data_IF_827064094577
#
_entry.id   IF_827064094577
#
_cell.length_a   1.000
_cell.length_b   1.000
_cell.length_c   1.000
_cell.angle_alpha   90.00
_cell.angle_beta   90.00
_cell.angle_gamma   90.00
#
_symmetry.space_group_name_H-M   'P 1'
#
loop_
_entity.id
_entity.type
_entity.pdbx_description
1 polymer ?
#
# COMPACT_ATOMS: atom_id res chain seq x y z
N UNK A 1 10.52 6.33 -10.52
CA UNK A 1 9.98 5.46 -10.55
C UNK A 1 10.74 4.53 -11.17
N UNK A 2 12.34 4.77 -11.62
CA UNK A 2 13.27 4.42 -11.79
C UNK A 2 13.11 2.79 -10.63
N UNK A 3 13.10 2.71 -9.86
CA UNK A 3 13.28 1.62 -8.44
C UNK A 3 12.59 0.70 -9.00
N UNK A 4 11.34 1.13 -9.37
CA UNK A 4 9.90 -0.04 -9.91
C UNK A 4 10.50 -0.91 -11.04
N UNK A 5 10.69 -0.15 -12.00
CA UNK A 5 11.59 -1.03 -13.33
C UNK A 5 12.80 -1.92 -13.15
N UNK A 6 13.38 -1.17 -12.31
CA UNK A 6 14.40 -1.94 -11.85
C UNK A 6 14.69 -3.45 -11.15
N UNK A 7 13.10 -3.24 -10.21
CA UNK A 7 13.12 -4.43 -9.92
C UNK A 7 11.91 -5.30 -10.28
N UNK A 8 11.18 -4.64 -11.64
CA UNK A 8 10.80 -5.89 -12.45
C UNK A 8 12.14 -6.32 -13.47
N UNK A 9 12.61 -5.41 -13.76
CA UNK A 9 13.83 -6.37 -14.82
C UNK A 9 15.23 -7.10 -13.85
N UNK A 10 15.08 -7.14 -12.31
CA UNK A 10 15.41 -7.88 -11.74
C UNK A 10 14.80 -9.37 -11.33
N UNK A 11 13.67 -9.02 -11.11
CA UNK A 11 12.55 -10.65 -11.51
C UNK A 11 13.05 -11.39 -12.41
N UNK A 12 12.85 -10.46 -14.08
CA UNK A 12 12.96 -11.38 -15.02
C UNK A 12 14.29 -11.71 -15.31
N UNK A 13 15.46 -10.89 -14.85
CA UNK A 13 17.00 -11.57 -14.72
C UNK A 13 17.00 -12.64 -14.24
N UNK A 14 17.20 -12.25 -12.29
CA UNK A 14 17.61 -13.06 -11.72
C UNK A 14 16.60 -14.19 -10.40
N UNK A 15 15.17 -14.04 -10.93
CA UNK A 15 14.07 -14.65 -10.09
C UNK A 15 14.40 -15.72 -10.79
N UNK A 16 13.70 -17.16 -9.61
CA UNK A 16 14.00 -18.47 -9.80
C UNK A 16 12.22 -18.77 -10.10
N UNK A 17 11.76 -19.51 -10.92
CA UNK A 17 10.06 -19.97 -11.10
C UNK A 17 9.91 -21.04 -10.27
N UNK A 18 8.93 -20.61 -9.64
CA UNK A 18 7.89 -21.39 -8.79
C UNK A 18 6.69 -21.36 -9.09
N UNK A 19 6.11 -22.84 -8.51
CA UNK A 19 4.96 -22.78 -8.40
C UNK A 19 3.65 -21.72 -7.23
N UNK A 20 2.54 -21.86 -7.40
CA UNK A 20 1.74 -20.52 -6.59
C UNK A 20 0.66 -21.33 -6.49
N UNK A 21 -0.11 -21.00 -5.43
CA UNK A 21 -1.65 -21.65 -5.16
C UNK A 21 -2.60 -21.32 -6.11
N UNK A 22 -2.17 -20.66 -7.39
CA UNK A 22 -3.43 -20.63 -8.30
C UNK A 22 -3.18 -21.73 -9.43
N UNK A 23 -1.84 -21.76 -9.22
CA UNK A 23 -1.30 -23.10 -10.69
C UNK A 23 -0.80 -21.87 -11.52
N UNK A 24 -1.00 -20.69 -12.01
CA UNK A 24 -0.26 -19.67 -12.79
C UNK A 24 0.61 -19.93 -12.56
N UNK A 25 1.61 -20.29 -11.40
CA UNK A 25 3.17 -19.86 -11.67
C UNK A 25 3.87 -18.34 -11.71
N UNK A 26 4.99 -18.69 -10.46
CA UNK A 26 5.69 -17.28 -10.22
C UNK A 26 7.21 -17.24 -10.80
N UNK A 27 7.84 -16.20 -10.84
CA UNK A 27 8.94 -15.98 -11.08
C UNK A 27 9.41 -14.35 -10.23
N UNK A 28 10.51 -15.44 -8.96
CA UNK A 28 10.56 -15.04 -7.93
C UNK A 28 11.84 -14.12 -7.43
N UNK A 29 11.81 -13.48 -6.75
CA UNK A 29 13.08 -12.93 -5.91
C UNK A 29 12.89 -12.52 -4.67
N UNK A 30 13.66 -13.45 -3.79
CA UNK A 30 13.76 -12.78 -2.23
C UNK A 30 14.22 -12.09 -1.39
N UNK A 31 13.58 -10.79 -0.82
CA UNK A 31 13.93 -9.80 -0.53
C UNK A 31 14.37 -8.55 -1.57
N UNK A 32 13.69 -7.66 -1.45
CA UNK A 32 14.45 -6.33 -2.09
C UNK A 32 13.77 -4.85 -1.41
N UNK A 33 14.27 -4.40 -1.66
CA UNK A 33 14.35 -2.71 -1.24
C UNK A 33 14.07 -1.77 -2.36
N UNK A 34 13.13 -0.94 -2.04
CA UNK A 34 12.92 0.68 -3.43
C UNK A 34 12.84 1.56 -1.89
N UNK A 35 13.44 2.58 -2.54
CA UNK A 35 13.14 3.98 -1.79
C UNK A 35 12.50 5.15 -2.10
N UNK A 36 11.79 5.93 -2.09
CA UNK A 36 11.25 7.41 -2.60
C UNK A 36 11.14 8.37 -1.75
N UNK A 37 11.97 9.40 -2.49
CA UNK A 37 11.93 10.57 -1.43
C UNK A 37 10.31 11.52 -1.46
N UNK A 38 9.85 11.38 -1.21
CA UNK A 38 8.52 11.74 -1.37
C UNK A 38 8.55 13.32 -1.48
N UNK A 39 9.78 14.02 -1.41
CA UNK A 39 9.88 15.45 -1.69
C UNK A 39 10.37 15.95 -3.45
N UNK A 40 11.14 14.64 -3.82
CA UNK A 40 10.98 14.53 -5.66
C UNK A 40 9.60 14.55 -6.06
N UNK A 41 8.49 14.16 -5.63
CA UNK A 41 7.23 13.79 -5.88
C UNK A 41 6.15 12.99 -4.97
N UNK A 42 4.62 12.91 -5.69
CA UNK A 42 3.75 11.22 -5.47
C UNK A 42 4.23 10.55 -6.22
N UNK A 43 4.78 9.03 -5.75
CA UNK A 43 5.66 8.12 -6.51
C UNK A 43 4.35 7.18 -7.11
N UNK A 44 3.83 7.93 -7.90
CA UNK A 44 2.28 7.18 -8.90
C UNK A 44 3.11 6.83 -10.42
N UNK A 45 2.72 5.79 -10.52
CA UNK A 45 3.52 5.10 -12.06
C UNK A 45 3.44 6.12 -12.86
N UNK A 46 4.42 6.26 -13.75
CA UNK A 46 3.98 7.16 -14.76
C UNK A 46 3.99 5.76 -16.51
N UNK A 47 4.77 5.38 -16.50
CA UNK A 47 5.35 4.01 -17.35
C UNK A 47 3.88 3.10 -17.51
N UNK A 48 3.00 2.89 -16.78
CA UNK A 48 1.10 2.28 -16.39
C UNK A 48 0.38 3.32 -15.94
N UNK A 49 -0.33 3.93 -16.54
CA UNK A 49 -1.74 4.64 -15.54
C UNK A 49 -2.40 3.56 -15.10
N UNK A 50 -1.93 4.10 -13.54
CA UNK A 50 -2.79 3.67 -12.31
C UNK A 50 -4.49 4.03 -11.96
N UNK A 51 -5.25 3.51 -11.56
CA UNK A 51 -6.55 3.92 -11.13
C UNK A 51 -6.43 4.14 -9.99
N UNK A 52 -5.92 5.56 -9.53
CA UNK A 52 -5.87 6.30 -8.38
C UNK A 52 -7.05 6.63 -7.76
N UNK A 53 -8.25 6.52 -8.22
CA UNK A 53 -9.46 6.56 -7.07
C UNK A 53 -9.78 4.87 -6.32
N UNK A 54 -9.16 3.81 -6.95
CA UNK A 54 -9.62 3.18 -6.20
C UNK A 54 -8.19 2.70 -4.74
N UNK A 55 -7.09 3.43 -5.09
CA UNK A 55 -6.07 3.50 -4.24
C UNK A 55 -6.85 4.18 -3.18
N UNK A 56 -7.09 5.99 -2.79
CA UNK A 56 -7.42 6.55 -2.35
C UNK A 56 -8.95 5.90 -1.59
N UNK A 57 -9.93 5.33 -1.94
CA UNK A 57 -10.62 4.51 -1.32
C UNK A 57 -10.28 3.57 -0.95
N UNK A 58 -9.61 2.70 -1.15
CA UNK A 58 -8.85 1.38 -0.28
C UNK A 58 -8.11 2.06 0.91
N UNK A 59 -7.23 3.09 0.47
CA UNK A 59 -6.63 3.52 1.90
C UNK A 59 -7.68 4.05 2.93
N UNK A 60 -8.69 5.22 2.85
CA UNK A 60 -9.61 5.33 2.91
C UNK A 60 -10.41 4.31 4.14
N UNK A 61 -10.95 3.15 3.11
CA UNK A 61 -11.19 2.07 4.06
C UNK A 61 -10.64 1.07 4.72
N UNK A 62 -9.47 1.46 4.89
CA UNK A 62 -8.40 1.27 6.04
C UNK A 62 -8.48 1.22 7.36
N UNK A 63 -8.44 2.98 6.67
CA UNK A 63 -8.40 3.72 8.14
C UNK A 63 -9.72 4.02 8.53
N UNK A 64 -10.56 3.44 8.03
CA UNK A 64 -12.38 3.49 8.89
C UNK A 64 -12.42 2.33 9.81
N UNK A 65 -11.38 0.71 9.80
CA UNK A 65 -11.34 0.21 10.42
C UNK A 65 -12.35 -1.04 9.81
N UNK A 66 -13.14 -0.64 8.51
CA UNK A 66 -14.28 -1.41 8.26
C UNK A 66 -13.14 -3.09 7.16
N UNK A 67 -14.23 -3.79 7.27
CA UNK A 67 -13.83 -4.89 6.49
C UNK A 67 -14.82 -5.71 5.28
N UNK A 68 -16.21 -4.77 5.62
CA UNK A 68 -17.12 -5.19 4.34
C UNK A 68 -16.86 -4.12 3.42
N UNK A 69 -16.89 -4.60 1.73
CA UNK A 69 -16.64 -3.98 0.67
C UNK A 69 -17.91 -2.87 0.01
N UNK A 70 -18.65 -2.70 0.81
CA UNK A 70 -19.49 -2.17 0.57
C UNK A 70 -19.50 -1.21 0.53
N UNK A 71 -18.18 -0.29 1.17
CA UNK A 71 -18.32 0.98 1.02
C UNK A 71 -17.17 1.44 -0.39
N UNK A 72 -16.26 0.08 -0.51
CA UNK A 72 -15.71 0.18 -1.81
C UNK A 72 -16.61 0.35 -2.98
N UNK A 73 -17.67 -0.59 -3.15
CA UNK A 73 -18.81 -0.61 -3.99
C UNK A 73 -19.41 0.10 -4.42
N UNK A 74 -19.96 1.23 -3.69
CA UNK A 74 -20.58 2.06 -3.69
C UNK A 74 -19.89 3.70 -4.35
N UNK A 75 -18.64 3.04 -4.10
CA UNK A 75 -17.70 4.40 -4.70
C UNK A 75 -16.81 3.76 -6.16
N UNK A 76 -17.49 2.52 -6.48
CA UNK A 76 -17.18 1.97 -7.95
C UNK A 76 -15.90 1.50 -7.46
N UNK A 77 -15.43 1.11 -6.73
CA UNK A 77 -14.35 0.12 -6.59
C UNK A 77 -14.60 -1.18 -6.35
N UNK A 78 -14.01 -2.43 -6.66
CA UNK A 78 -14.11 -3.74 -7.00
C UNK A 78 -13.12 -4.77 -7.17
N UNK A 79 -12.15 -3.67 -6.74
CA UNK A 79 -10.75 -4.88 -6.59
C UNK A 79 -10.66 -5.59 -5.25
N UNK A 80 -11.48 -5.94 -4.38
CA UNK A 80 -11.32 -6.90 -2.80
C UNK A 80 -12.98 -7.51 -3.35
N UNK A 81 -13.60 -7.41 -4.44
CA UNK A 81 -15.02 -8.64 -4.45
C UNK A 81 -14.65 -9.87 -4.65
N UNK A 82 -13.42 -10.06 -5.10
CA UNK A 82 -13.46 -11.51 -5.62
C UNK A 82 -13.13 -12.99 -4.26
N UNK A 83 -12.77 -11.72 -2.92
CA UNK A 83 -12.08 -12.71 -1.63
C UNK A 83 -13.41 -12.23 -0.87
N UNK A 84 -14.34 -11.94 -0.96
CA UNK A 84 -15.74 -11.26 -0.07
C UNK A 84 -16.22 -12.16 0.13
N UNK A 85 -16.76 -12.66 1.16
CA UNK A 85 -17.95 -13.85 1.04
C UNK A 85 -19.46 -12.99 0.61
N UNK A 86 -21.06 -14.05 0.95
CA UNK A 86 -22.04 -13.21 0.13
C UNK A 86 -22.65 -12.19 0.63
N UNK A 87 -21.85 -11.63 2.18
CA UNK A 87 -22.13 -10.89 3.07
C UNK A 87 -21.17 -9.58 2.41
N UNK A 88 -20.27 -9.71 1.52
CA UNK A 88 -19.73 -8.82 1.42
C UNK A 88 -18.44 -8.58 2.77
N UNK A 89 -18.26 -9.43 3.60
CA UNK A 89 -17.08 -9.20 4.31
C UNK A 89 -15.73 -10.61 4.18
N UNK A 90 -14.72 -9.75 4.42
CA UNK A 90 -14.01 -10.66 4.39
C UNK A 90 -12.62 -11.27 5.50
N UNK A 91 -13.40 -10.77 6.40
CA UNK A 91 -12.63 -11.01 8.12
C UNK A 91 -12.19 -9.79 8.79
N UNK A 92 -11.19 -10.45 9.70
CA UNK A 92 -10.54 -9.46 10.52
C UNK A 92 -9.30 -8.89 9.06
N UNK A 93 -9.50 -8.22 8.21
CA UNK A 93 -8.49 -8.15 7.44
C UNK A 93 -8.11 -6.73 8.31
N UNK A 94 -7.04 -5.83 6.91
CA UNK A 94 -6.00 -4.42 7.72
C UNK A 94 -6.70 -3.89 7.91
N UNK A 95 -8.16 -3.45 7.87
CA UNK A 95 -8.37 -1.95 8.66
C UNK A 95 -9.02 -2.58 10.21
N UNK A 96 -9.51 -3.62 10.44
CA UNK A 96 -9.87 -4.44 11.86
C UNK A 96 -8.53 -4.42 12.82
N UNK A 97 -7.64 -4.88 11.59
CA UNK A 97 -6.25 -5.04 12.94
C UNK A 97 -5.80 -3.74 13.43
N UNK A 98 -5.78 -2.69 12.03
CA UNK A 98 -5.59 -1.61 12.42
C UNK A 98 -6.26 -0.44 13.39
N UNK A 99 -7.12 -0.47 13.66
CA UNK A 99 -8.47 0.10 14.27
C UNK A 99 -8.94 -0.54 15.43
N UNK A 100 -8.88 -1.74 15.59
CA UNK A 100 -9.95 -2.94 16.74
C UNK A 100 -9.10 -3.83 17.20
N UNK A 101 -7.91 -3.89 17.18
CA UNK A 101 -7.46 -5.49 17.37
C UNK A 101 -7.83 -5.48 19.28
N UNK A 102 -7.66 -6.76 19.07
CA UNK A 102 -8.86 -7.52 20.49
C UNK A 102 -7.26 -7.66 20.93
N UNK A 103 -7.64 -7.96 22.08
CA UNK A 103 -6.07 -8.43 22.90
C UNK A 103 -6.98 -9.83 23.80
N UNK A 104 -6.87 -10.71 24.58
CA UNK A 104 -7.11 -11.84 25.25
C UNK A 104 -8.43 -11.67 26.11
N UNK A 105 -7.94 -10.51 26.78
CA UNK A 105 -8.88 -9.92 27.87
C UNK A 105 -10.19 -8.93 27.61
N UNK A 106 -10.42 -8.87 26.17
CA UNK A 106 -11.12 -8.09 25.37
C UNK A 106 -11.29 -6.64 25.45
N UNK A 107 -10.06 -6.34 25.54
CA UNK A 107 -9.57 -4.90 25.79
C UNK A 107 -8.91 -4.23 23.90
N UNK A 108 -10.15 -3.78 23.45
CA UNK A 108 -9.13 -3.14 21.95
C UNK A 108 -8.09 -2.05 21.91
N UNK A 109 -7.65 -2.22 21.07
CA UNK A 109 -6.53 -1.11 20.96
C UNK A 109 -6.26 -0.68 19.28
N UNK A 110 -6.56 0.67 19.50
CA UNK A 110 -6.75 1.53 18.08
C UNK A 110 -5.43 1.69 18.08
N UNK A 111 -4.28 1.07 17.04
CA UNK A 111 -2.92 1.28 16.21
C UNK A 111 -2.35 2.11 15.91
N UNK A 112 -3.57 2.82 15.03
CA UNK A 112 -3.16 3.46 13.94
C UNK A 112 -3.39 5.05 15.03
N UNK A 113 -4.47 5.23 15.87
CA UNK A 113 -4.94 6.35 16.40
C UNK A 113 -3.54 6.65 17.45
N UNK A 114 -3.12 5.65 17.91
CA UNK A 114 -2.10 5.35 19.52
C UNK A 114 -0.33 5.41 18.47
N UNK A 115 -0.25 5.41 17.43
CA UNK A 115 0.78 5.29 16.81
C UNK A 115 0.63 7.12 15.97
N UNK A 116 -0.36 7.70 16.15
CA UNK A 116 -0.26 9.56 15.21
C UNK A 116 0.00 9.70 16.97
N UNK A 117 -0.63 9.69 18.00
CA UNK A 117 -0.55 10.43 19.24
C UNK A 117 0.71 10.02 19.63
N UNK A 118 1.49 9.09 19.69
CA UNK A 118 3.11 8.99 19.86
C UNK A 118 4.17 9.41 18.99
N UNK A 119 3.67 9.89 17.66
CA UNK A 119 4.49 10.84 16.82
C UNK A 119 4.25 11.99 16.97
N UNK A 120 3.34 12.74 17.65
CA UNK A 120 3.14 14.10 18.45
C UNK A 120 4.06 14.16 19.32
N UNK A 121 3.79 13.01 20.56
CA UNK A 121 4.16 13.19 21.40
C UNK A 121 5.53 13.01 22.30
N UNK A 122 6.07 11.91 21.40
CA UNK A 122 7.61 11.72 21.44
C UNK A 122 8.19 11.08 19.91
N UNK A 123 8.24 11.70 19.24
CA UNK A 123 8.97 11.60 17.66
C UNK A 123 9.92 11.01 17.72
N UNK A 124 10.87 10.97 18.59
CA UNK A 124 12.28 10.24 18.48
C UNK A 124 12.12 8.72 18.89
N UNK A 125 10.44 8.59 19.03
CA UNK A 125 10.62 6.96 19.40
C UNK A 125 11.15 5.65 18.10
N UNK A 126 11.53 4.59 18.99
CA UNK A 126 11.68 4.28 17.75
C UNK A 126 10.61 2.55 17.80
N UNK A 127 9.05 3.26 18.44
CA UNK A 127 8.59 2.14 18.32
C UNK A 127 7.19 3.07 17.46
N UNK A 128 7.17 3.99 17.08
CA UNK A 128 6.50 3.94 16.07
C UNK A 128 6.20 3.27 14.74
N UNK A 129 5.09 2.07 15.14
CA UNK A 129 4.90 0.95 14.09
C UNK A 129 3.81 0.42 14.62
N UNK A 130 3.13 -0.06 13.27
CA UNK A 130 1.67 -0.77 13.19
C UNK A 130 2.30 -1.97 13.06
N UNK A 131 1.02 -3.20 13.04
CA UNK A 131 1.22 -4.34 12.46
C UNK A 131 -0.43 -5.11 12.41
N UNK A 132 -0.56 -5.25 10.66
CA UNK A 132 -2.04 -5.95 10.11
C UNK A 132 -1.85 -7.59 10.71
N UNK A 133 -0.52 -8.14 10.92
CA UNK A 133 -0.33 -9.79 10.94
C UNK A 133 -1.20 -10.10 12.26
N UNK A 134 -1.79 -11.02 12.37
CA UNK A 134 -2.20 -11.12 13.42
C UNK A 134 -2.22 -12.75 13.83
N UNK A 135 -1.49 -13.78 13.76
CA UNK A 135 -1.58 -15.14 14.06
C UNK A 135 -2.76 -15.30 14.89
N UNK A 136 -3.47 -14.97 15.26
CA UNK A 136 -4.69 -15.61 16.00
C UNK A 136 -5.70 -15.26 15.14
N UNK A 137 -5.57 -14.32 14.39
CA UNK A 137 -6.98 -13.47 12.94
C UNK A 137 -6.85 -14.37 12.01
N UNK A 138 -5.31 -14.79 11.22
CA UNK A 138 -5.10 -15.32 9.99
C UNK A 138 -6.16 -16.58 9.47
N UNK A 139 -5.91 -17.55 10.32
CA UNK A 139 -7.33 -18.21 9.60
C UNK A 139 -8.60 -18.17 9.51
N UNK A 140 -8.94 -16.77 10.14
CA UNK A 140 -10.53 -16.36 9.70
C UNK A 140 -10.21 -14.67 8.48
N UNK A 141 -8.89 -14.46 8.27
CA UNK A 141 -9.06 -13.59 7.14
C UNK A 141 -9.06 -14.10 5.79
N UNK A 142 -10.10 -13.80 4.90
CA UNK A 142 -10.67 -13.97 2.97
C UNK A 142 -9.08 -14.33 2.56
N UNK A 143 -8.06 -13.10 2.77
CA UNK A 143 -6.82 -13.09 2.51
C UNK A 143 -6.14 -12.45 3.46
N UNK A 144 -5.19 -13.31 3.65
CA UNK A 144 -4.02 -12.79 5.04
C UNK A 144 -3.34 -11.78 4.39
N UNK A 145 -2.81 -10.97 5.54
CA UNK A 145 -2.13 -9.80 4.66
C UNK A 145 -0.36 -9.96 4.39
N UNK A 146 -0.41 -9.08 2.86
CA UNK A 146 0.44 -8.74 2.70
C UNK A 146 1.54 -7.99 3.08
N UNK A 147 0.84 -6.56 3.08
CA UNK A 147 1.48 -5.92 3.82
C UNK A 147 1.29 -6.00 5.14
N UNK A 148 2.25 -6.50 6.05
CA UNK A 148 2.08 -7.37 7.63
C UNK A 148 2.66 -6.13 8.15
N UNK A 149 3.51 -5.68 8.50
CA UNK A 149 3.72 -4.04 9.42
C UNK A 149 4.21 -2.92 8.49
N UNK A 150 4.35 -1.74 9.19
CA UNK A 150 5.02 -0.12 8.89
C UNK A 150 5.50 0.21 9.98
N UNK A 151 6.69 0.39 9.95
CA UNK A 151 7.14 1.89 10.82
C UNK A 151 7.90 3.18 10.50
N UNK A 152 7.74 4.28 11.03
CA UNK A 152 7.43 5.69 10.97
C UNK A 152 9.13 6.18 11.87
N UNK A 153 9.74 7.05 11.41
CA UNK A 153 10.55 7.58 11.70
C UNK A 153 10.33 9.29 11.55
N UNK A 154 10.51 9.87 12.51
CA UNK A 154 10.53 11.22 12.69
C UNK A 154 12.06 11.85 12.50
N UNK A 155 13.38 12.60 11.47
CA UNK A 155 14.12 13.19 11.34
C UNK A 155 13.96 14.34 10.68
N UNK A 156 14.67 15.94 11.20
CA UNK A 156 14.48 16.93 10.69
C UNK A 156 13.13 17.85 9.94
N UNK A 157 12.20 17.16 11.24
CA UNK A 157 10.82 17.63 10.95
C UNK A 157 10.41 17.21 9.36
N UNK A 158 10.60 15.98 9.11
CA UNK A 158 10.16 15.16 7.56
C UNK A 158 9.75 13.42 8.68
N UNK A 159 8.51 13.15 8.21
CA UNK A 159 8.05 11.57 8.50
C UNK A 159 8.77 10.82 7.34
N UNK A 160 9.47 9.93 7.70
CA UNK A 160 9.60 8.89 6.92
C UNK A 160 8.30 7.17 7.45
N UNK A 161 8.18 6.58 6.03
CA UNK A 161 7.55 5.04 6.50
C UNK A 161 8.52 4.39 5.85
N UNK A 162 8.44 3.13 6.65
CA UNK A 162 8.81 1.47 5.64
C UNK A 162 8.23 0.50 6.19
N UNK A 163 7.53 0.09 5.33
CA UNK A 163 6.55 -1.04 4.72
C UNK A 163 7.53 -2.54 4.71
N UNK A 164 7.48 -3.29 5.53
CA UNK A 164 7.57 -4.43 5.18
C UNK A 164 6.05 -5.65 4.52
N UNK A 165 6.59 -5.79 3.08
CA UNK A 165 5.44 -6.61 2.80
C UNK A 165 5.70 -8.23 1.83
N UNK A 166 5.11 -9.19 2.60
CA UNK A 166 5.46 -10.59 2.94
C UNK A 166 5.32 -11.20 1.65
N UNK A 167 4.47 -10.35 0.85
CA UNK A 167 4.25 -11.16 -0.35
C UNK A 167 3.61 -9.93 -1.28
N UNK A 168 4.30 -9.92 -2.84
CA UNK A 168 4.13 -9.24 -3.53
C UNK A 168 3.90 -9.06 -4.92
N UNK A 169 3.05 -8.95 -5.01
CA UNK A 169 2.67 -9.20 -6.84
C UNK A 169 3.22 -7.67 -7.43
N UNK A 170 4.56 -8.09 -8.18
CA UNK A 170 5.03 -6.87 -8.68
C UNK A 170 4.70 -6.00 -9.85
N UNK A 171 3.02 -6.64 -10.68
CA UNK A 171 3.16 -5.93 -11.65
C UNK A 171 1.52 -5.64 -11.06
N UNK A 172 0.83 -6.14 -10.32
CA UNK A 172 -0.83 -5.21 -10.18
C UNK A 172 -0.46 -4.58 -8.76
N UNK A 173 -0.34 -5.71 -7.73
CA UNK A 173 0.00 -4.84 -6.10
C UNK A 173 0.60 -3.91 -6.29
N UNK A 174 1.86 -4.19 -6.38
CA UNK A 174 3.18 -3.22 -6.08
C UNK A 174 3.14 -1.82 -6.28
N UNK A 175 2.64 -1.42 -7.12
CA UNK A 175 2.58 0.44 -7.93
C UNK A 175 1.08 0.46 -6.79
N UNK A 176 -0.24 -0.17 -6.60
CA UNK A 176 -0.89 0.27 -5.34
C UNK A 176 -0.14 0.63 -4.23
N UNK A 177 0.38 -0.41 -4.21
CA UNK A 177 1.23 -0.17 -2.37
C UNK A 177 2.18 0.91 -1.97
N UNK A 178 2.74 1.22 -3.56
CA UNK A 178 3.71 2.43 -3.10
C UNK A 178 3.21 3.58 -3.30
N UNK A 179 1.72 4.03 -3.91
CA UNK A 179 0.94 5.21 -3.87
C UNK A 179 0.27 5.30 -2.80
N UNK A 180 -0.69 3.81 -2.46
CA UNK A 180 -1.02 3.78 -1.04
C UNK A 180 -0.28 4.18 0.24
N UNK A 181 0.69 4.01 0.57
CA UNK A 181 1.62 4.24 1.69
C UNK A 181 2.28 5.18 1.70
N UNK A 182 2.83 5.85 0.31
CA UNK A 182 3.08 7.14 0.35
C UNK A 182 1.72 8.09 0.87
N UNK A 183 0.83 7.98 0.19
CA UNK A 183 -0.54 8.95 1.00
C UNK A 183 -0.69 9.03 1.99
N UNK A 184 -0.63 7.97 2.46
CA UNK A 184 -0.53 7.58 4.31
C UNK A 184 0.18 8.41 4.79
N UNK A 185 1.54 8.35 4.51
CA UNK A 185 2.80 8.79 4.77
C UNK A 185 2.72 10.86 4.84
N UNK A 186 1.69 11.21 3.63
CA UNK A 186 1.53 12.44 3.64
C UNK A 186 0.20 12.76 4.58
N UNK A 187 -0.62 12.52 4.85
CA UNK A 187 -1.74 12.35 5.60
C UNK A 187 -0.91 12.34 6.53
N UNK A 188 -0.55 11.22 7.67
CA UNK A 188 0.11 11.43 8.70
C UNK A 188 0.86 12.65 8.88
N UNK A 189 1.59 12.74 8.24
CA UNK A 189 2.83 13.93 8.28
C UNK A 189 2.07 15.40 8.24
N UNK A 190 0.81 15.53 7.40
CA UNK A 190 0.38 16.72 7.47
C UNK A 190 -0.53 16.88 8.96
N UNK A 191 -1.33 15.51 9.42
CA UNK A 191 -1.54 15.65 11.06
C UNK A 191 -1.08 16.14 11.89
N UNK A 192 0.21 15.73 11.76
CA UNK A 192 1.48 15.97 12.87
C UNK A 192 2.44 16.96 12.43
N UNK A 193 1.85 18.55 12.12
CA UNK A 193 2.42 19.27 11.26
C UNK A 193 3.94 18.88 10.94
N UNK A 194 4.15 17.55 10.63
CA UNK A 194 5.65 17.13 9.67
C UNK A 194 5.42 17.10 8.39
N UNK A 195 6.45 17.29 7.27
CA UNK A 195 6.80 17.30 6.20
C UNK A 195 6.94 15.89 5.90
N UNK A 196 6.61 15.14 4.17
CA UNK A 196 6.39 13.77 4.18
C UNK A 196 7.60 13.79 3.66
N UNK A 197 8.55 12.69 4.27
CA UNK A 197 10.01 12.48 3.95
C UNK A 197 9.92 11.40 2.94
N UNK A 198 10.39 10.18 3.60
CA UNK A 198 11.22 8.80 2.77
C UNK A 198 10.18 7.71 3.25
N UNK A 199 9.75 6.88 1.27
CA UNK A 199 8.73 5.57 1.69
C UNK A 199 9.61 4.62 1.59
N UNK A 200 9.99 3.68 2.44
CA UNK A 200 11.03 3.12 1.99
C UNK A 200 9.62 1.53 2.06
N UNK A 201 10.13 0.53 0.99
CA UNK A 201 9.21 -0.63 0.51
C UNK A 201 10.48 -1.84 0.70
N UNK A 202 9.89 -2.67 1.98
CA UNK A 202 10.86 -3.36 2.20
C UNK A 202 10.12 -4.90 1.45
N UNK A 203 10.46 -5.85 0.56
CA UNK A 203 9.73 -6.65 0.30
C UNK A 203 10.19 -7.85 0.44
N UNK A 204 9.32 -9.14 1.08
CA UNK A 204 10.11 -10.61 1.03
C UNK A 204 10.02 -11.48 0.03
N UNK A 205 8.97 -12.00 -0.47
CA UNK A 205 8.90 -12.61 -1.84
C UNK A 205 8.09 -11.88 -2.62
N UNK A 206 8.82 -10.86 -3.65
CA UNK A 206 8.88 -10.20 -4.54
C UNK A 206 8.68 -10.96 -6.21
N UNK A 207 7.01 -11.15 -6.55
CA UNK A 207 6.85 -11.95 -7.93
C UNK A 207 6.68 -11.29 -8.72
N UNK A 208 6.66 -11.97 -10.28
CA UNK A 208 5.65 -11.99 -11.29
C UNK A 208 5.32 -13.03 -11.18
N UNK A 209 3.79 -13.30 -11.50
CA UNK A 209 2.66 -14.13 -12.41
C UNK A 209 3.37 -14.49 -13.92
N UNK A 210 3.58 -15.89 -13.95
CA UNK A 210 3.80 -16.20 -15.73
C UNK A 210 2.87 -15.61 -16.25
N UNK A 211 1.98 -15.39 -16.24
CA UNK A 211 1.11 -14.43 -17.34
C UNK A 211 1.08 -12.88 -17.88
N UNK A 212 2.25 -12.42 -16.32
CA UNK A 212 2.55 -11.10 -16.50
C UNK A 212 3.75 -11.03 -17.05
N UNK A 213 4.67 -11.68 -17.99
CA UNK A 213 6.11 -11.30 -18.17
C UNK A 213 6.10 -10.30 -19.14
N UNK A 214 4.70 -10.36 -20.37
CA UNK A 214 4.97 -9.91 -21.40
C UNK A 214 4.77 -8.65 -21.06
N UNK A 215 4.08 -8.38 -20.16
CA UNK A 215 3.39 -7.16 -19.98
C UNK A 215 4.36 -5.99 -18.77
N UNK A 216 5.20 -7.34 -18.25
CA UNK A 216 6.56 -6.38 -17.50
C UNK A 216 7.27 -6.07 -18.66
N UNK A 217 7.72 -6.65 -19.40
CA UNK A 217 8.80 -6.51 -20.63
C UNK A 217 8.49 -5.32 -21.53
N UNK A 218 6.72 -5.05 -21.45
CA UNK A 218 6.50 -3.98 -22.29
C UNK A 218 6.45 -2.83 -21.78
N UNK A 219 6.30 -3.26 -20.45
CA UNK A 219 6.32 -1.80 -19.61
C UNK A 219 8.01 -1.28 -19.39
N UNK A 220 8.60 -1.98 -19.23
CA UNK A 220 10.23 -1.87 -19.41
C UNK A 220 10.82 -0.98 -20.40
N UNK A 221 10.54 -1.42 -21.36
CA UNK A 221 10.35 -0.91 -22.77
C UNK A 221 9.98 0.77 -22.22
N UNK A 222 9.05 1.11 -21.96
CA UNK A 222 9.01 2.55 -21.78
C UNK A 222 9.43 3.20 -20.54
N UNK A 223 9.78 5.18 -20.70
CA UNK A 223 10.47 5.86 -20.06
C UNK A 223 9.64 6.02 -19.00
N UNK A 224 10.08 6.07 -18.22
CA UNK A 224 9.43 7.44 -17.06
C UNK A 224 9.13 8.65 -16.61
N UNK A 225 7.92 9.49 -16.68
CA UNK A 225 8.14 10.90 -16.37
C UNK A 225 8.04 11.28 -15.27
N UNK A 226 7.99 12.77 -15.65
CA UNK A 226 8.44 13.19 -14.26
C UNK A 226 7.27 12.83 -13.04
N UNK A 227 7.37 12.82 -11.82
CA UNK A 227 6.35 12.72 -10.79
C UNK A 227 5.39 13.61 -10.63
N UNK A 228 4.30 13.23 -10.45
CA UNK A 228 2.96 13.82 -10.02
C UNK A 228 3.13 14.96 -8.64
N UNK A 229 2.06 15.65 -8.82
CA UNK A 229 2.45 16.24 -7.20
C UNK A 229 1.24 15.68 -6.12
N UNK A 230 0.73 15.44 -5.22
CA UNK A 230 -0.49 15.01 -4.29
C UNK A 230 0.02 16.78 -3.57
N UNK A 231 -1.58 16.83 -3.60
CA UNK A 231 -2.09 18.31 -2.99
C UNK A 231 -3.27 17.78 -1.81
N UNK A 232 -3.21 18.10 -0.64
CA UNK A 232 -3.88 18.00 0.19
C UNK A 232 -4.71 19.07 0.35
N UNK A 233 -6.09 18.99 -0.19
CA UNK A 233 -7.18 20.19 0.23
C UNK A 233 -7.31 21.09 1.74
N UNK A 234 -8.21 19.93 2.30
CA UNK A 234 -8.35 19.65 3.48
C UNK A 234 -7.27 18.81 4.75
N UNK A 235 -7.06 19.16 5.39
CA UNK A 235 -6.52 18.80 7.06
C UNK A 235 -7.15 18.42 8.09
N UNK A 236 -7.88 17.65 8.41
CA UNK A 236 -8.54 17.38 9.63
C UNK A 236 -8.12 17.05 10.21
N UNK A 237 -8.52 17.94 12.08
CA UNK A 237 -7.74 16.90 13.25
C UNK A 237 -7.40 15.88 13.43
N UNK A 238 -7.70 14.08 13.08
CA UNK A 238 -8.21 13.30 13.38
C UNK A 238 -8.07 12.67 11.59
N UNK A 239 -7.14 11.24 11.68
CA UNK A 239 -7.31 10.72 10.62
C UNK A 239 -8.12 10.24 9.88
N UNK A 240 -9.30 9.87 10.57
CA UNK A 240 -10.68 9.76 9.97
C UNK A 240 -11.88 10.69 9.70
N UNK A 241 -10.66 12.03 9.67
CA UNK A 241 -11.81 13.55 8.90
C UNK A 241 -11.02 13.44 7.51
N UNK A 242 -10.60 12.61 7.05
CA UNK A 242 -10.10 12.48 5.51
C UNK A 242 -11.03 12.26 4.95
N UNK A 243 -11.53 13.05 3.51
CA UNK A 243 -12.34 12.57 2.12
C UNK A 243 -11.85 12.06 1.44
N UNK A 244 -12.30 11.03 -0.07
CA UNK A 244 -11.23 11.41 -1.21
C UNK A 244 -11.47 12.85 -1.64
N UNK A 245 -12.31 13.31 -1.85
CA UNK A 245 -12.47 15.21 -1.98
C UNK A 245 -11.15 15.99 -1.41
N UNK A 246 -10.16 15.55 -0.70
CA UNK A 246 -8.83 16.21 -0.11
C UNK A 246 -8.19 16.00 -0.64
N UNK A 247 -7.90 15.26 -1.52
CA UNK A 247 -6.93 14.38 -2.30
C UNK A 247 -7.00 14.92 -3.62
N UNK A 248 -5.77 15.90 -4.42
CA UNK A 248 -5.97 15.88 -5.63
C UNK A 248 -4.21 15.49 -6.44
N UNK A 249 -4.37 14.80 -7.50
CA UNK A 249 -3.19 14.60 -7.97
C UNK A 249 -3.27 15.51 -9.34
N UNK A 250 -1.80 16.36 -9.62
CA UNK A 250 -1.79 17.24 -9.98
C UNK A 250 -0.70 17.12 -11.43
N UNK A 251 -0.68 17.28 -12.61
CA UNK A 251 0.41 17.19 -13.25
C UNK A 251 0.79 15.43 -13.91
N UNK A 252 -0.32 14.64 -13.45
CA UNK A 252 -0.26 13.01 -13.83
C UNK A 252 -0.55 13.01 -15.18
N UNK A 253 1.02 12.83 -15.52
CA UNK A 253 1.16 12.17 -17.05
C UNK A 253 1.62 10.82 -17.29
N UNK A 254 0.73 9.87 -17.58
CA UNK A 254 1.25 8.35 -17.69
C UNK A 254 0.90 7.75 -19.27
N UNK A 255 2.19 6.75 -19.39
CA UNK A 255 1.99 6.40 -20.46
C UNK A 255 0.47 5.16 -19.98
N UNK A 256 -0.35 4.99 -21.45
CA UNK A 256 -1.45 3.83 -21.37
C UNK A 256 -1.39 3.07 -20.25
N UNK A 257 -2.77 2.54 -19.93
CA UNK A 257 -2.73 1.01 -19.15
C UNK A 257 -2.39 0.22 -19.78
N UNK A 258 -1.62 -0.86 -19.01
CA UNK A 258 -1.17 -2.35 -19.47
C UNK A 258 -2.62 -3.22 -18.90
N UNK A 259 -3.26 -3.72 -19.21
CA UNK A 259 -4.39 -4.90 -18.91
C UNK A 259 -3.58 -6.24 -18.40
N UNK A 260 -3.59 -6.93 -17.67
CA UNK A 260 -3.20 -7.63 -17.01
C UNK A 260 -4.34 -8.99 -16.13
N UNK A 261 -4.22 -10.21 -16.67
CA UNK A 261 -5.73 -11.24 -15.61
C UNK A 261 -4.69 -11.10 -14.09
N UNK A 262 -5.87 -11.48 -13.28
CA UNK A 262 -5.68 -11.69 -12.05
C UNK A 262 -5.48 -13.11 -11.59
N UNK A 263 -4.40 -13.17 -10.53
CA UNK A 263 -4.39 -14.69 -10.18
C UNK A 263 -5.31 -14.61 -9.14
N UNK A 264 -6.38 -15.47 -9.14
CA UNK A 264 -6.96 -15.88 -7.69
C UNK A 264 -6.90 -17.09 -7.08
#
# INVERSE_FOLDING_TARGET
>A
MRQYLDLLQRILDDGVDRGDRTGTGTRAVFGHQMRFDLADGFPLLTTKKLHIKSIIHELLWFISGDTNVRYLQENGVSIWNDWADENGDLGPVYGKQWRHWQTPDGTEIDQLADLIEMIKANPDSRRLMLTAWNPADVPNMALPPCHCLFQFQVANGRLSCQLYQRSADCFLGVPFNIASYALLTHMIAAICGLKAGEFVHTLGDAHLYANHFEQARAQLGRQPTALPKLVIRNIPDQIDGFKFEDFEIVDYVAAPHIAAPIAV
#
